data_IF_195794125279
#
_entry.id   IF_195794125279
#
_cell.length_a   1.000
_cell.length_b   1.000
_cell.length_c   1.000
_cell.angle_alpha   90.00
_cell.angle_beta   90.00
_cell.angle_gamma   90.00
#
_symmetry.space_group_name_H-M   'P 1'
#
loop_
_entity.id
_entity.type
_entity.pdbx_description
1 polymer ?
#
# COMPACT_ATOMS: atom_id res chain seq x y z
N UNK A 1 -1.95 -7.83 -22.36
CA UNK A 1 -1.99 -6.58 -21.69
C UNK A 1 -2.56 -7.50 -20.22
N UNK A 2 -2.14 -7.34 -18.98
CA UNK A 2 -2.54 -7.85 -17.73
C UNK A 2 -2.94 -6.53 -17.12
N UNK A 3 -4.25 -6.56 -16.84
CA UNK A 3 -4.95 -5.63 -16.39
C UNK A 3 -4.73 -6.21 -14.70
N UNK A 4 -3.57 -5.07 -13.76
CA UNK A 4 -3.28 -5.28 -12.51
C UNK A 4 -4.32 -4.93 -11.83
N UNK A 5 -5.65 -5.24 -11.70
CA UNK A 5 -7.22 -5.20 -10.55
C UNK A 5 -6.61 -5.08 -9.07
N UNK A 6 -6.44 -3.75 -8.64
CA UNK A 6 -5.90 -3.63 -7.30
C UNK A 6 -6.73 -4.19 -6.42
N UNK A 7 -6.57 -4.90 -5.26
CA UNK A 7 -7.42 -5.41 -4.66
C UNK A 7 -7.63 -4.12 -3.63
N UNK A 8 -9.00 -4.12 -3.25
CA UNK A 8 -9.45 -3.26 -3.06
C UNK A 8 -9.62 -2.79 -0.90
N UNK A 9 -9.22 -1.39 -0.79
CA UNK A 9 -8.87 -1.71 0.89
C UNK A 9 -9.99 -2.52 1.96
N UNK A 10 -11.12 -2.58 1.14
CA UNK A 10 -12.15 -3.50 1.69
C UNK A 10 -12.42 -4.86 2.21
N UNK A 11 -11.31 -5.11 1.01
CA UNK A 11 -11.15 -6.91 0.79
C UNK A 11 -9.73 -7.08 1.47
N UNK A 12 -8.65 -6.11 1.76
CA UNK A 12 -7.34 -6.05 2.32
C UNK A 12 -7.71 -6.48 3.54
N UNK A 13 -8.58 -5.20 4.36
CA UNK A 13 -9.31 -5.79 5.93
C UNK A 13 -10.03 -7.06 6.33
N UNK A 14 -10.72 -7.33 5.17
CA UNK A 14 -11.75 -9.17 4.88
C UNK A 14 -10.46 -10.11 5.17
N UNK A 15 -9.29 -9.64 4.29
CA UNK A 15 -8.45 -11.09 4.05
C UNK A 15 -7.67 -11.18 5.62
N UNK A 16 -6.93 -9.70 6.28
CA UNK A 16 -6.62 -9.96 7.44
C UNK A 16 -7.23 -10.45 8.59
N UNK A 17 -8.53 -10.00 8.81
CA UNK A 17 -9.65 -10.56 9.70
C UNK A 17 -9.52 -11.89 9.41
N UNK A 18 -9.38 -12.45 8.38
CA UNK A 18 -9.37 -13.98 8.29
C UNK A 18 -8.22 -15.03 8.32
N UNK A 19 -6.83 -14.61 8.22
CA UNK A 19 -5.67 -14.72 8.78
C UNK A 19 -5.70 -14.46 10.07
N UNK A 20 -6.58 -13.88 10.66
CA UNK A 20 -6.32 -13.30 12.14
C UNK A 20 -6.86 -14.68 12.89
N UNK A 21 -8.13 -15.24 12.19
CA UNK A 21 -9.50 -15.92 12.49
C UNK A 21 -8.33 -17.78 12.17
N UNK A 22 -7.08 -17.67 11.65
CA UNK A 22 -6.20 -18.71 11.94
C UNK A 22 -6.56 -19.60 10.14
N UNK A 23 -7.15 -18.80 9.46
CA UNK A 23 -7.10 -19.66 7.93
C UNK A 23 -6.27 -19.34 7.17
N UNK A 24 -5.91 -20.42 6.63
CA UNK A 24 -4.11 -20.66 5.73
C UNK A 24 -4.34 -19.34 4.72
N UNK A 25 -2.88 -18.59 4.08
CA UNK A 25 -2.66 -17.69 3.19
C UNK A 25 -3.77 -18.19 1.74
N UNK A 26 -2.94 -19.71 1.81
CA UNK A 26 -3.66 -20.02 0.26
C UNK A 26 -5.64 -20.12 0.40
N UNK A 27 -5.82 -20.68 1.44
CA UNK A 27 -7.47 -20.34 1.14
C UNK A 27 -8.11 -19.00 1.22
N UNK A 28 -7.32 -18.42 1.96
CA UNK A 28 -7.95 -16.95 2.06
C UNK A 28 -7.49 -16.51 0.30
N UNK A 29 -6.45 -16.89 -0.42
CA UNK A 29 -6.37 -16.37 -1.65
C UNK A 29 -7.55 -17.04 -2.59
N UNK A 30 -7.96 -17.99 -2.38
CA UNK A 30 -8.59 -18.74 -3.31
C UNK A 30 -9.83 -17.91 -2.99
N UNK A 31 -10.54 -17.71 -2.04
CA UNK A 31 -11.56 -16.95 -1.30
C UNK A 31 -11.62 -15.49 -2.28
N UNK A 32 -10.83 -14.83 -2.45
CA UNK A 32 -10.74 -13.56 -2.93
C UNK A 32 -10.31 -13.71 -4.55
N UNK A 33 -9.97 -14.80 -5.41
CA UNK A 33 -9.61 -15.17 -6.49
C UNK A 33 -8.46 -14.11 -6.80
N UNK A 34 -7.63 -14.12 -5.79
CA UNK A 34 -6.26 -13.39 -5.84
C UNK A 34 -5.19 -14.24 -5.78
N UNK A 35 -3.31 -14.28 -6.26
CA UNK A 35 -2.47 -14.48 -6.36
C UNK A 35 -2.19 -14.79 -4.67
N UNK A 36 -2.01 -16.10 -4.24
CA UNK A 36 -1.54 -16.13 -2.72
C UNK A 36 -0.31 -15.20 -2.48
N UNK A 37 0.27 -14.43 -3.84
CA UNK A 37 1.45 -13.55 -2.91
C UNK A 37 0.86 -12.15 -2.68
N UNK A 38 -0.18 -11.85 -2.93
CA UNK A 38 -0.89 -10.64 -3.26
C UNK A 38 -1.03 -10.51 -1.48
N UNK A 39 -2.22 -11.73 -1.30
CA UNK A 39 -2.47 -12.05 0.80
C UNK A 39 -1.08 -12.33 1.40
N UNK A 40 0.11 -12.70 1.08
CA UNK A 40 1.66 -13.06 1.72
C UNK A 40 1.96 -11.56 1.63
N UNK A 41 2.27 -10.87 0.79
CA UNK A 41 2.33 -9.64 0.83
C UNK A 41 1.64 -8.63 2.29
N UNK A 42 0.39 -8.39 1.78
CA UNK A 42 -0.45 -8.19 2.85
C UNK A 42 -0.14 -8.58 4.49
N UNK A 43 -0.47 -9.96 4.64
CA UNK A 43 -0.02 -10.03 5.78
C UNK A 43 1.33 -10.17 6.69
N UNK A 44 2.59 -9.33 5.78
CA UNK A 44 4.20 -9.08 5.98
C UNK A 44 3.41 -7.67 6.00
N UNK A 45 3.03 -6.96 4.96
CA UNK A 45 2.77 -5.16 5.86
C UNK A 45 2.10 -5.35 7.10
N UNK A 46 0.91 -5.67 7.50
CA UNK A 46 -0.09 -5.85 8.25
C UNK A 46 1.19 -6.32 9.27
N UNK A 47 1.94 -7.11 9.36
CA UNK A 47 2.47 -7.75 10.84
C UNK A 47 3.56 -6.41 11.45
N UNK A 48 4.29 -5.99 10.36
CA UNK A 48 4.97 -4.53 9.94
C UNK A 48 4.66 -3.38 10.77
N UNK A 49 3.38 -3.28 10.32
CA UNK A 49 3.01 -1.91 10.39
C UNK A 49 1.72 -1.64 11.15
N UNK A 50 1.03 -2.77 11.58
CA UNK A 50 -0.36 -2.91 11.76
C UNK A 50 -1.47 -2.00 11.31
N UNK A 51 -1.14 -1.76 10.02
CA UNK A 51 -1.81 -1.20 9.22
C UNK A 51 -2.05 -2.14 8.10
N UNK A 52 -3.32 -1.71 7.18
CA UNK A 52 -3.54 -2.29 5.91
C UNK A 52 -3.34 -1.19 4.75
N UNK A 53 -3.92 -0.08 5.28
CA UNK A 53 -3.73 0.95 4.41
C UNK A 53 -2.19 1.72 3.88
N UNK A 54 -2.11 1.22 2.63
CA UNK A 54 -1.05 2.82 1.97
C UNK A 54 -0.67 3.26 3.11
N UNK A 55 0.47 3.25 3.68
CA UNK A 55 1.66 4.46 4.31
C UNK A 55 1.08 5.29 2.88
N UNK A 56 0.80 6.56 3.30
CA UNK A 56 1.54 7.95 2.77
C UNK A 56 2.68 7.71 2.62
N UNK A 57 3.22 7.76 1.12
CA UNK A 57 4.35 7.61 0.66
C UNK A 57 5.14 8.73 0.63
N UNK A 58 5.56 9.27 1.63
CA UNK A 58 6.28 10.72 2.17
C UNK A 58 6.96 10.43 0.75
N UNK A 59 6.65 11.88 0.18
CA UNK A 59 7.02 12.04 -1.16
C UNK A 59 8.57 12.16 -1.26
N UNK A 60 9.55 12.28 -2.41
CA UNK A 60 10.66 12.28 -2.22
C UNK A 60 10.92 13.76 -1.36
N UNK A 61 11.99 13.58 -0.68
CA UNK A 61 12.65 14.82 0.08
C UNK A 61 12.64 16.05 -0.85
N UNK A 62 11.97 17.28 -0.95
CA UNK A 62 11.91 17.97 -1.63
C UNK A 62 13.25 18.94 -1.34
N UNK A 63 14.02 18.29 -2.72
CA UNK A 63 15.38 19.13 -2.68
C UNK A 63 15.63 20.24 -2.47
N UNK A 64 14.77 21.75 -2.88
CA UNK A 64 14.73 22.79 -3.10
C UNK A 64 14.17 22.96 -1.72
N UNK A 65 14.46 24.01 -0.58
CA UNK A 65 13.93 24.48 0.23
C UNK A 65 12.87 25.48 -0.14
N UNK A 66 11.63 26.00 0.76
CA UNK A 66 10.86 27.33 0.55
C UNK A 66 11.54 28.36 -0.05
N UNK A 67 12.94 28.78 0.74
CA UNK A 67 13.55 29.91 -0.24
C UNK A 67 13.97 30.19 -1.43
N UNK A 68 14.86 28.79 -1.67
CA UNK A 68 14.96 28.32 -2.65
C UNK A 68 14.03 28.82 -3.98
N UNK A 69 12.45 27.83 -3.55
CA UNK A 69 11.43 27.92 -4.44
C UNK A 69 11.15 29.21 -4.74
N UNK A 70 11.22 30.23 -3.83
CA UNK A 70 10.83 31.96 -3.75
C UNK A 70 12.03 32.48 -4.53
N UNK A 71 12.94 32.48 -3.96
CA UNK A 71 14.05 32.70 -5.36
C UNK A 71 13.70 32.56 -6.45
N UNK A 72 13.31 31.30 -7.43
CA UNK A 72 13.37 31.02 -8.52
C UNK A 72 12.45 31.67 -9.11
N UNK A 73 10.89 31.85 -8.14
CA UNK A 73 9.94 32.10 -8.90
C UNK A 73 10.30 33.67 -8.78
N UNK A 74 10.85 34.63 -8.25
CA UNK A 74 11.39 36.05 -8.41
C UNK A 74 12.30 35.93 -9.31
N UNK A 75 12.94 35.45 -9.45
CA UNK A 75 14.23 35.77 -10.72
C UNK A 75 13.44 35.06 -12.01
N UNK A 76 12.81 34.35 -11.90
CA UNK A 76 12.00 33.90 -13.24
C UNK A 76 11.33 35.30 -14.06
N UNK A 77 11.22 36.32 -13.79
CA UNK A 77 10.53 37.72 -14.07
C UNK A 77 11.35 38.84 -14.85
#
# INVERSE_FOLDING_TARGET
MASRRQMEDSERWRAVGRIEAGQSITDVALFFGVHHSVISRLWKQFQNSQTVVQRPVAGRPKVTTPAEDRYFAVVAK
#
